data_IF_629943804540
#
_entry.id   IF_629943804540
#
_cell.length_a   1.000
_cell.length_b   1.000
_cell.length_c   1.000
_cell.angle_alpha   90.00
_cell.angle_beta   90.00
_cell.angle_gamma   90.00
#
_symmetry.space_group_name_H-M   'P 1'
#
loop_
_entity.id
_entity.type
_entity.pdbx_description
1 polymer ?
#
# COMPACT_ATOMS: atom_id res chain seq x y z
N UNK A 1 -3.58 -2.83 35.22
CA UNK A 1 -4.84 -2.65 34.11
C UNK A 1 -3.93 -3.41 32.55
N UNK A 2 -4.51 -3.78 32.28
CA UNK A 2 -4.14 -4.61 30.67
C UNK A 2 -4.32 -3.29 30.02
N UNK A 3 -3.40 -2.69 29.52
CA UNK A 3 -3.18 -1.99 28.06
C UNK A 3 -3.98 -2.05 27.18
N UNK A 4 -5.20 -2.20 26.86
CA UNK A 4 -5.89 -2.50 25.45
C UNK A 4 -5.50 -1.62 24.42
N UNK A 5 -4.53 -1.89 23.83
CA UNK A 5 -3.98 -1.24 22.74
C UNK A 5 -4.85 -0.88 21.79
N UNK A 6 -4.81 0.38 21.08
CA UNK A 6 -5.63 0.69 19.78
C UNK A 6 -4.46 0.54 18.89
N UNK A 7 -4.87 0.02 17.73
CA UNK A 7 -3.93 -0.06 16.49
C UNK A 7 -5.22 0.65 15.16
N UNK A 8 -3.93 1.84 14.34
CA UNK A 8 -4.30 1.99 13.45
C UNK A 8 -3.70 1.81 12.54
N UNK A 9 -4.54 1.03 11.12
CA UNK A 9 -4.06 0.91 10.03
C UNK A 9 -4.25 2.05 9.16
N UNK A 10 -3.45 2.64 8.26
CA UNK A 10 -2.82 3.24 7.48
C UNK A 10 -3.69 2.63 5.86
N UNK A 11 -4.92 3.42 5.66
CA UNK A 11 -5.45 2.76 4.03
C UNK A 11 -5.63 3.78 2.90
N UNK A 12 -5.61 4.99 3.29
CA UNK A 12 -5.35 5.90 2.11
C UNK A 12 -4.13 5.75 0.65
N UNK A 13 -3.32 4.91 0.87
CA UNK A 13 -2.74 4.91 0.07
C UNK A 13 -3.04 3.58 -1.08
N UNK A 14 -3.86 2.47 -0.62
CA UNK A 14 -4.48 1.89 -0.87
C UNK A 14 -5.68 2.11 -1.74
N UNK A 15 -7.11 2.01 -0.40
CA UNK A 15 -8.30 1.81 -0.60
C UNK A 15 -8.75 3.93 -0.87
N UNK A 16 -7.84 4.90 -0.39
CA UNK A 16 -8.25 6.12 -0.73
C UNK A 16 -8.01 6.44 -2.54
N UNK A 17 -6.50 6.00 -2.36
CA UNK A 17 -6.41 6.54 -3.71
C UNK A 17 -7.32 5.68 -5.26
N UNK A 18 -7.50 4.30 -4.55
CA UNK A 18 -8.46 3.40 -5.81
C UNK A 18 -9.33 4.12 -5.68
N UNK A 19 -10.52 4.70 -5.15
CA UNK A 19 -11.69 5.07 -5.13
C UNK A 19 -11.36 6.97 -5.38
N UNK A 20 -10.46 7.46 -5.77
CA UNK A 20 -10.12 8.79 -6.55
C UNK A 20 -9.90 8.50 -7.95
N UNK A 21 -11.02 9.81 -8.74
CA UNK A 21 -11.21 10.01 -9.81
C UNK A 21 -9.95 9.96 -10.64
N UNK A 22 -8.82 10.62 -10.13
CA UNK A 22 -7.33 11.09 -10.43
C UNK A 22 -6.60 9.83 -10.51
N UNK A 23 -5.56 9.56 -11.53
CA UNK A 23 -4.83 8.47 -11.49
C UNK A 23 -2.85 9.01 -11.17
N UNK A 24 -3.04 9.14 -9.61
CA UNK A 24 -1.20 9.87 -9.24
C UNK A 24 -0.29 8.73 -9.96
N UNK A 25 0.59 9.58 -10.22
CA UNK A 25 2.41 8.60 -10.64
C UNK A 25 2.04 8.47 -9.28
N UNK A 26 3.77 7.26 -9.62
CA UNK A 26 4.31 6.62 -8.36
C UNK A 26 4.90 7.68 -7.20
N UNK A 27 5.82 8.36 -7.93
CA UNK A 27 6.12 9.30 -6.87
C UNK A 27 4.83 9.63 -6.28
N UNK A 28 4.05 10.52 -6.09
CA UNK A 28 3.07 10.52 -5.92
C UNK A 28 2.67 10.13 -4.81
N UNK A 29 1.87 8.68 -5.03
CA UNK A 29 1.49 7.41 -3.83
C UNK A 29 2.96 7.35 -2.55
N UNK A 30 4.31 7.18 -3.00
CA UNK A 30 5.54 7.43 -1.99
C UNK A 30 5.72 8.45 -1.61
N UNK A 31 5.06 9.64 -1.89
CA UNK A 31 5.04 10.67 -1.01
C UNK A 31 4.23 10.96 -0.10
N UNK A 32 2.72 10.33 -0.47
CA UNK A 32 1.93 10.26 0.90
C UNK A 32 2.19 8.71 1.62
N UNK A 33 2.66 7.83 0.94
CA UNK A 33 3.53 6.54 2.05
C UNK A 33 4.87 7.27 3.42
N UNK A 34 5.40 7.93 2.79
CA UNK A 34 6.49 8.45 3.38
C UNK A 34 5.73 9.92 4.66
N UNK A 35 4.63 10.62 4.09
CA UNK A 35 4.23 11.20 5.13
C UNK A 35 3.57 10.34 6.02
N UNK A 36 2.94 9.86 5.64
CA UNK A 36 2.24 8.57 6.85
C UNK A 36 3.76 7.61 7.75
N UNK A 37 4.30 7.07 7.51
CA UNK A 37 5.91 6.85 7.85
C UNK A 37 5.87 8.10 9.45
N UNK A 38 6.06 8.94 9.08
CA UNK A 38 6.69 10.25 9.28
C UNK A 38 5.80 10.58 10.59
N UNK A 39 4.64 10.12 10.37
CA UNK A 39 3.21 10.67 10.98
C UNK A 39 3.12 9.26 12.41
N UNK A 40 3.96 8.46 12.16
CA UNK A 40 4.11 7.33 13.23
C UNK A 40 3.85 6.48 12.80
N UNK A 41 2.42 6.17 11.58
CA UNK A 41 1.85 4.72 11.36
C UNK A 41 2.76 3.59 11.35
N UNK A 42 2.42 2.24 11.72
CA UNK A 42 3.14 1.37 11.46
C UNK A 42 2.82 0.07 10.94
N UNK A 43 1.54 0.27 10.34
CA UNK A 43 0.73 -0.40 9.52
C UNK A 43 -0.13 0.32 8.07
N UNK A 44 0.32 0.13 7.61
CA UNK A 44 -0.03 0.91 6.10
C UNK A 44 -0.19 -0.15 5.00
N UNK A 45 -1.46 0.02 4.31
CA UNK A 45 -1.38 -0.64 2.99
C UNK A 45 -1.37 0.30 2.07
N UNK A 46 -0.49 -0.57 1.07
CA UNK A 46 0.25 0.81 -0.10
C UNK A 46 -0.24 0.36 -1.72
N UNK A 47 -0.26 -1.50 -1.53
CA UNK A 47 -0.62 -1.93 -2.98
C UNK A 47 -2.28 -2.33 -3.24
N UNK A 48 -2.61 -2.89 -4.95
CA UNK A 48 -3.39 -4.00 -4.92
C UNK A 48 -3.00 -4.14 -5.78
N UNK A 49 -2.46 -5.79 -5.81
CA UNK A 49 -2.59 -6.81 -6.78
C UNK A 49 -3.80 -7.06 -7.84
N UNK A 50 -4.81 -6.05 -7.66
CA UNK A 50 -5.82 -6.32 -8.94
C UNK A 50 -5.52 -6.04 -10.19
N UNK A 51 -6.60 -6.10 -11.03
CA UNK A 51 -6.44 -6.33 -12.62
C UNK A 51 -6.31 -4.41 -12.87
N UNK A 52 -4.88 -4.46 -13.35
CA UNK A 52 -4.52 -2.86 -13.26
C UNK A 52 -5.70 -2.53 -14.93
N UNK A 53 -6.28 -3.20 -15.65
CA UNK A 53 -7.48 -2.90 -16.97
C UNK A 53 -8.98 -2.07 -15.63
N UNK A 54 -8.92 -2.44 -14.98
CA UNK A 54 -10.46 -2.92 -13.99
C UNK A 54 -9.98 -1.77 -12.83
N UNK A 55 -8.89 -1.83 -12.58
CA UNK A 55 -8.39 -0.78 -11.51
C UNK A 55 -7.28 -0.07 -11.74
N UNK A 56 -7.09 1.24 -12.58
CA UNK A 56 -6.22 1.67 -13.13
C UNK A 56 -5.05 2.38 -11.88
N UNK A 57 -5.96 2.80 -10.96
CA UNK A 57 -5.12 3.67 -9.78
C UNK A 57 -4.16 2.67 -9.42
N UNK A 58 -3.98 1.65 -9.47
CA UNK A 58 -2.96 0.50 -8.64
C UNK A 58 -2.02 -0.56 -9.57
N UNK A 59 -2.28 0.00 -10.43
CA UNK A 59 -1.41 -0.79 -11.84
C UNK A 59 0.21 -0.41 -11.31
N UNK A 60 0.69 0.66 -11.20
CA UNK A 60 1.98 0.51 -10.50
C UNK A 60 2.08 -0.20 -8.95
N UNK A 61 1.60 -1.11 -8.54
CA UNK A 61 1.76 -1.67 -7.55
C UNK A 61 2.78 -2.26 -7.01
N UNK A 62 3.59 -3.39 -8.27
CA UNK A 62 4.93 -3.52 -8.44
C UNK A 62 5.76 -2.24 -7.82
N UNK A 63 6.30 -0.93 -8.58
CA UNK A 63 6.68 -0.05 -8.55
C UNK A 63 6.59 0.51 -7.38
N UNK A 64 5.72 0.38 -6.40
CA UNK A 64 5.32 1.23 -5.42
C UNK A 64 6.23 0.28 -4.32
N UNK A 65 5.41 -0.84 -3.85
CA UNK A 65 6.49 -2.15 -3.20
C UNK A 65 7.84 -2.10 -3.56
N UNK A 66 8.78 -2.34 -4.85
CA UNK A 66 9.98 -1.93 -5.08
C UNK A 66 10.64 -0.89 -4.34
N UNK A 67 9.90 0.22 -4.09
CA UNK A 67 10.47 1.68 -4.15
C UNK A 67 10.51 1.83 -1.98
N UNK A 68 9.92 1.17 -1.68
CA UNK A 68 9.50 1.19 -0.52
C UNK A 68 10.90 0.25 0.80
N UNK A 69 11.47 1.60 1.31
CA UNK A 69 11.93 0.37 2.74
C UNK A 69 11.48 -0.22 3.28
N UNK A 70 12.45 -1.51 3.96
CA UNK A 70 11.79 -2.55 4.62
C UNK A 70 12.70 -2.04 6.47
N UNK A 71 13.77 -0.73 6.28
CA UNK A 71 14.48 -0.91 7.49
C UNK A 71 14.24 0.19 8.25
N UNK A 72 13.13 0.33 8.00
CA UNK A 72 12.29 1.66 9.12
C UNK A 72 11.25 1.00 10.07
N UNK A 73 11.16 -0.30 9.93
CA UNK A 73 9.69 -1.06 11.22
C UNK A 73 8.48 -1.02 11.17
N UNK A 74 7.64 -0.95 9.47
CA UNK A 74 7.14 -0.23 8.97
C UNK A 74 6.29 -1.83 8.26
N UNK A 75 4.98 -2.30 8.83
CA UNK A 75 4.61 -3.33 7.92
C UNK A 75 3.65 -2.80 6.92
N UNK A 76 3.85 -3.35 5.68
CA UNK A 76 3.53 -2.93 4.61
C UNK A 76 2.09 -3.66 4.40
N UNK A 77 0.60 -3.56 3.30
CA UNK A 77 0.08 -4.52 3.25
C UNK A 77 -0.23 -4.48 1.80
N UNK A 78 -0.23 -5.47 1.03
CA UNK A 78 -0.82 -5.38 -0.24
C UNK A 78 -1.87 -6.79 -0.58
N UNK A 79 -2.71 -5.53 -0.87
CA UNK A 79 -4.35 -6.44 -1.63
C UNK A 79 -4.35 -7.21 -2.52
N UNK A 80 -4.60 -8.74 -2.35
CA UNK A 80 -4.69 -10.29 -3.11
C UNK A 80 -5.85 -10.45 -3.57
N UNK A 81 -6.71 -10.47 -4.47
CA UNK A 81 -8.18 -10.99 -4.39
C UNK A 81 -8.22 -12.46 -5.27
N UNK A 82 -7.49 -12.72 -5.71
CA UNK A 82 -7.38 -14.04 -6.46
C UNK A 82 -6.04 -14.57 -6.51
N UNK A 83 -5.45 -16.02 -6.44
CA UNK A 83 -4.15 -16.47 -6.97
C UNK A 83 -2.69 -15.70 -7.34
N UNK A 84 -3.63 -15.33 -9.17
CA UNK A 84 -2.63 -14.22 -9.69
C UNK A 84 -2.15 -13.43 -8.85
N UNK A 85 -3.14 -12.33 -8.56
CA UNK A 85 -2.24 -11.48 -7.28
C UNK A 85 -1.70 -11.65 -6.20
N UNK A 86 -2.25 -12.72 -5.72
CA UNK A 86 -1.32 -13.24 -4.54
C UNK A 86 0.10 -13.40 -5.28
N UNK A 87 0.04 -14.44 -6.24
CA UNK A 87 1.90 -14.83 -7.02
C UNK A 87 2.13 -13.03 -7.80
N UNK A 88 1.76 -12.40 -8.04
CA UNK A 88 2.45 -11.45 -8.55
C UNK A 88 3.00 -10.79 -6.84
N UNK A 89 2.12 -10.54 -5.83
CA UNK A 89 2.53 -9.75 -4.50
C UNK A 89 3.62 -10.83 -3.80
N UNK A 90 3.85 -11.92 -4.05
CA UNK A 90 4.73 -13.01 -3.77
C UNK A 90 6.40 -12.62 -4.49
N UNK A 91 5.86 -12.33 -6.18
CA UNK A 91 7.36 -12.39 -6.74
C UNK A 91 7.70 -10.50 -6.66
N UNK A 92 7.22 -9.68 -5.85
CA UNK A 92 7.41 -8.24 -5.36
C UNK A 92 8.49 -8.41 -4.35
N UNK A 93 9.58 -7.66 -4.64
CA UNK A 93 10.42 -7.54 -3.23
C UNK A 93 9.78 -7.83 -2.13
#
# INVERSE_FOLDING_TARGET
>A
MTNCGVEIVEVSPRDGLQNESEILPTSTKLALINRAIDCGFKRIEVASFVNPRRVPQMADAEAVVEALSMDNGVTYIGLALNERGAERALQTN
#
